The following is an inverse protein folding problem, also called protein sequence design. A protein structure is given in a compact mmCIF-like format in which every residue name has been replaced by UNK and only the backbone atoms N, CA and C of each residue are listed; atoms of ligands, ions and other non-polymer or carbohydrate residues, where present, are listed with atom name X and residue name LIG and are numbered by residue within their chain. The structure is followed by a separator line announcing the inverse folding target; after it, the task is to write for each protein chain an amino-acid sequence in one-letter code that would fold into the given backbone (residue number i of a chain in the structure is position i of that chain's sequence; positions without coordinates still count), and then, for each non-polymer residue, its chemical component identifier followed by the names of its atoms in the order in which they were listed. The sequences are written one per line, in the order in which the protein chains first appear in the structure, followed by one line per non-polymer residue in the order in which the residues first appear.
data_IF_646455667202
#
_entry.id   IF_646455667202
#
_cell.length_a   1.000
_cell.length_b   1.000
_cell.length_c   1.000
_cell.angle_alpha   90.00
_cell.angle_beta   90.00
_cell.angle_gamma   90.00
#
_symmetry.space_group_name_H-M   'P 1'
#
loop_
_entity.id
_entity.type
_entity.pdbx_description
1 polymer ?
#
# COMPACT_ATOMS: atom_id res chain seq x y z
N UNK A 1 -12.08 -3.48 -9.60
CA UNK A 1 -10.56 -2.77 -8.40
C UNK A 1 -10.60 -1.23 -9.13
N UNK A 2 -10.46 -0.64 -7.88
CA UNK A 2 -10.67 1.20 -7.88
C UNK A 2 -8.83 1.88 -7.84
N UNK A 3 -8.49 2.14 -9.04
CA UNK A 3 -7.07 2.78 -9.09
C UNK A 3 -7.57 4.42 -8.73
N UNK A 4 -6.86 5.52 -7.60
CA UNK A 4 -6.77 6.13 -7.14
C UNK A 4 -5.93 6.87 -7.30
N UNK A 5 -5.61 8.06 -7.75
CA UNK A 5 -4.22 8.49 -8.36
C UNK A 5 -4.27 9.90 -8.06
N UNK A 6 -3.70 10.60 -7.53
CA UNK A 6 -2.87 12.46 -7.14
C UNK A 6 -2.04 12.42 -8.11
N UNK A 7 -3.37 14.01 -8.63
CA UNK A 7 -3.14 14.56 -10.35
C UNK A 7 -2.10 16.20 -9.52
N UNK A 8 -1.15 16.44 -10.41
CA UNK A 8 -0.39 17.69 -10.16
C UNK A 8 -0.56 18.48 -11.50
N UNK A 9 0.53 18.77 -11.92
CA UNK A 9 0.68 19.75 -13.86
C UNK A 9 1.13 18.83 -14.25
N UNK A 10 1.27 17.43 -14.22
CA UNK A 10 1.34 16.69 -15.39
C UNK A 10 0.53 15.41 -15.27
N UNK A 11 0.19 14.35 -15.95
CA UNK A 11 -0.25 13.39 -16.09
C UNK A 11 0.32 12.11 -16.28
N UNK A 12 1.55 12.26 -16.76
CA UNK A 12 2.59 11.02 -17.50
C UNK A 12 2.45 9.71 -16.09
N UNK A 13 2.32 9.85 -15.24
CA UNK A 13 2.67 8.72 -13.91
C UNK A 13 0.87 8.22 -14.10
N UNK A 14 0.28 9.06 -14.45
CA UNK A 14 -1.33 8.83 -13.92
C UNK A 14 -1.81 7.31 -15.63
N UNK A 15 -1.07 8.00 -16.07
CA UNK A 15 -1.49 6.99 -17.89
C UNK A 15 -0.91 6.00 -17.32
N UNK A 16 0.35 6.24 -17.14
CA UNK A 16 1.19 4.45 -16.70
C UNK A 16 0.56 4.09 -15.63
N UNK A 17 0.06 4.21 -14.21
CA UNK A 17 -0.70 3.60 -13.37
C UNK A 17 -2.10 2.51 -14.26
N UNK A 18 -2.68 3.54 -15.24
CA UNK A 18 -3.84 2.86 -15.72
C UNK A 18 -3.11 1.66 -16.86
N UNK A 19 -2.73 2.09 -17.16
CA UNK A 19 -1.94 1.30 -18.33
C UNK A 19 -1.58 -0.07 -18.01
N UNK A 20 -1.04 0.11 -16.68
CA UNK A 20 -0.74 -1.37 -16.03
C UNK A 20 -1.80 -1.97 -15.13
N UNK A 21 -2.77 -1.73 -14.79
CA UNK A 21 -3.98 -1.86 -13.92
C UNK A 21 -5.00 -1.83 -15.14
N UNK A 22 -5.25 -1.62 -16.12
CA UNK A 22 -6.35 -1.21 -16.94
C UNK A 22 -6.95 -2.63 -17.00
N UNK A 23 -6.92 -4.53 -16.76
CA UNK A 23 -7.48 -5.35 -17.24
C UNK A 23 -8.27 -5.51 -15.93
N UNK A 24 -8.34 -5.08 -14.97
CA UNK A 24 -9.94 -5.28 -13.61
C UNK A 24 -9.69 -3.84 -13.26
N UNK A 25 -9.88 -2.71 -13.96
CA UNK A 25 -10.27 -1.81 -13.55
C UNK A 25 -11.50 -1.02 -13.85
N UNK A 26 -12.71 -0.95 -12.55
CA UNK A 26 -13.63 -0.49 -13.03
C UNK A 26 -13.81 1.11 -12.76
N UNK A 27 -13.03 1.57 -12.06
CA UNK A 27 -13.44 3.35 -11.97
C UNK A 27 -11.60 3.94 -11.42
N UNK A 28 -11.55 4.30 -11.82
CA UNK A 28 -10.61 5.49 -11.45
C UNK A 28 -10.84 7.06 -10.92
N UNK A 29 -10.33 7.28 -9.73
CA UNK A 29 -10.55 8.16 -8.78
C UNK A 29 -9.39 9.16 -8.78
N UNK A 30 -9.52 10.68 -9.39
CA UNK A 30 -8.55 11.37 -9.14
C UNK A 30 -8.89 12.72 -8.50
N UNK A 31 -7.40 12.66 -7.53
CA UNK A 31 -7.41 13.37 -6.65
C UNK A 31 -6.87 14.88 -6.64
N UNK A 32 -7.14 16.09 -6.79
CA UNK A 32 -6.19 16.84 -6.80
C UNK A 32 -6.90 18.14 -6.49
N UNK A 33 -5.90 19.28 -7.09
CA UNK A 33 -6.03 20.77 -6.92
C UNK A 33 -6.14 21.88 -7.98
N UNK A 34 -7.03 21.98 -8.78
CA UNK A 34 -7.18 22.36 -10.37
C UNK A 34 -7.91 23.81 -10.40
N UNK A 35 -7.13 25.01 -8.82
CA UNK A 35 -7.00 26.00 -9.47
C UNK A 35 -6.17 27.28 -10.05
N UNK A 36 -5.09 26.49 -10.85
CA UNK A 36 -4.06 26.74 -12.08
C UNK A 36 -4.37 26.13 -13.53
N UNK A 37 -3.94 26.73 -14.68
CA UNK A 37 -4.22 26.45 -15.79
C UNK A 37 -3.31 25.48 -15.99
N UNK A 38 -1.93 24.90 -15.24
CA UNK A 38 -1.23 23.80 -15.78
C UNK A 38 -2.29 22.68 -14.97
N UNK A 39 -2.86 22.55 -13.69
CA UNK A 39 -3.30 21.44 -12.94
C UNK A 39 -4.76 21.19 -14.11
N UNK A 40 -5.50 22.42 -14.48
CA UNK A 40 -6.15 22.17 -15.46
C UNK A 40 -6.07 21.72 -16.64
N UNK A 41 -5.24 21.83 -17.19
CA UNK A 41 -4.71 21.45 -18.62
C UNK A 41 -4.66 19.89 -18.05
N UNK A 42 -3.74 19.01 -17.27
CA UNK A 42 -3.23 17.94 -16.90
C UNK A 42 -4.60 17.13 -16.66
N UNK A 43 -5.64 17.83 -15.57
CA UNK A 43 -6.73 17.38 -15.66
C UNK A 43 -7.79 16.67 -17.00
N UNK A 44 -7.45 17.94 -17.54
CA UNK A 44 -8.24 17.25 -19.03
C UNK A 44 -7.44 16.46 -19.73
N UNK A 45 -6.07 16.76 -19.80
CA UNK A 45 -5.28 15.35 -20.94
C UNK A 45 -5.49 13.92 -20.32
N UNK A 46 -5.53 13.81 -18.82
CA UNK A 46 -5.81 12.85 -17.97
C UNK A 46 -7.29 12.34 -18.88
N UNK A 47 -8.19 13.04 -18.53
CA UNK A 47 -9.86 12.98 -18.43
C UNK A 47 -10.16 12.50 -20.01
N UNK A 48 -9.05 13.00 -21.05
CA UNK A 48 -9.40 12.69 -22.37
C UNK A 48 -9.11 11.56 -22.41
N UNK A 49 -7.67 11.09 -21.98
CA UNK A 49 -7.45 9.76 -22.03
C UNK A 49 -7.76 8.87 -21.67
N UNK A 50 -9.02 8.86 -20.21
CA UNK A 50 -9.38 7.71 -19.73
C UNK A 50 -10.80 7.29 -20.66
N UNK A 51 -11.30 8.86 -21.05
CA UNK A 51 -12.70 8.91 -22.14
C UNK A 51 -12.38 7.69 -23.02
N UNK A 52 -10.77 7.79 -24.03
CA UNK A 52 -10.50 7.39 -25.09
C UNK A 52 -10.31 5.87 -25.00
N UNK A 53 -10.19 5.36 -23.53
CA UNK A 53 -9.39 4.33 -23.15
C UNK A 53 -11.37 3.63 -22.16
N UNK A 54 -12.45 4.13 -22.63
CA UNK A 54 -13.60 3.63 -21.82
C UNK A 54 -13.94 3.51 -20.64
N UNK A 55 -13.15 4.32 -19.91
CA UNK A 55 -12.50 3.93 -18.25
C UNK A 55 -13.27 4.87 -17.34
N UNK A 56 -14.41 4.60 -16.57
CA UNK A 56 -15.19 5.83 -15.67
C UNK A 56 -14.02 6.55 -15.10
N UNK A 57 -14.83 7.66 -14.68
CA UNK A 57 -13.76 8.38 -13.69
C UNK A 57 -14.76 9.13 -12.67
N UNK A 58 -14.32 9.73 -11.47
CA UNK A 58 -14.51 10.49 -10.87
C UNK A 58 -13.56 11.40 -9.88
N UNK A 59 -14.09 12.51 -10.05
CA UNK A 59 -12.93 13.52 -9.96
C UNK A 59 -13.40 13.93 -8.39
N UNK A 60 -12.43 14.15 -7.46
CA UNK A 60 -12.11 14.44 -6.21
C UNK A 60 -11.05 15.97 -5.78
N UNK A 61 -11.98 16.99 -6.04
CA UNK A 61 -11.02 18.02 -6.04
C UNK A 61 -10.85 18.86 -4.34
N UNK A 62 -9.99 19.15 -3.87
CA UNK A 62 -9.54 19.26 -2.53
C UNK A 62 -8.33 20.43 -2.27
N UNK A 63 -8.69 21.02 -1.18
CA UNK A 63 -7.37 21.95 -1.02
C UNK A 63 -6.20 21.22 -0.22
N UNK A 64 -4.75 21.33 -0.79
CA UNK A 64 -3.77 20.58 -0.08
C UNK A 64 -3.02 20.81 0.75
N UNK A 65 -3.47 22.05 1.36
CA UNK A 65 -3.42 23.10 2.48
C UNK A 65 -4.24 22.63 3.03
N UNK A 66 -5.22 21.82 3.24
CA UNK A 66 -6.07 21.40 4.48
C UNK A 66 -5.94 19.82 4.55
N UNK A 67 -5.19 19.36 4.72
CA UNK A 67 -4.93 17.72 5.21
C UNK A 67 -6.33 17.31 5.61
N UNK A 68 -6.27 17.66 6.70
CA UNK A 68 -7.52 17.20 7.68
C UNK A 68 -8.86 17.14 6.63
N UNK A 69 -9.20 18.02 5.40
CA UNK A 69 -10.32 18.16 4.81
C UNK A 69 -10.08 16.71 4.03
N UNK A 70 -8.99 17.03 3.14
CA UNK A 70 -8.47 15.88 2.13
C UNK A 70 -9.23 14.73 3.08
N UNK A 71 -8.11 14.13 3.84
CA UNK A 71 -8.56 13.05 4.52
C UNK A 71 -9.81 12.73 4.60
N UNK A 72 -10.98 13.78 5.65
CA UNK A 72 -12.22 13.46 5.49
C UNK A 72 -13.12 13.39 4.68
N UNK A 73 -13.16 13.85 3.14
CA UNK A 73 -13.44 13.94 1.85
C UNK A 73 -12.83 12.52 1.62
N UNK A 74 -11.56 12.24 1.31
CA UNK A 74 -11.46 10.93 0.73
C UNK A 74 -12.03 9.40 1.72
N UNK A 75 -12.33 9.81 2.62
CA UNK A 75 -12.29 8.72 3.70
C UNK A 75 -13.91 8.01 3.32
N UNK A 76 -14.66 9.37 3.19
CA UNK A 76 -16.30 9.07 2.93
C UNK A 76 -16.21 8.38 1.25
N UNK A 77 -15.02 8.66 0.39
CA UNK A 77 -15.07 8.31 -0.91
C UNK A 77 -14.69 6.49 -0.60
N UNK A 78 -13.58 6.24 0.20
CA UNK A 78 -12.80 5.02 0.25
C UNK A 78 -14.15 3.77 1.08
N UNK A 79 -15.06 4.50 2.15
CA UNK A 79 -15.68 3.77 3.21
C UNK A 79 -17.24 3.65 1.95
N UNK A 80 -17.71 4.50 1.19
CA UNK A 80 -19.09 3.98 -0.24
C UNK A 80 -18.20 2.74 -1.07
N UNK A 81 -16.70 2.78 -1.18
CA UNK A 81 -16.38 1.85 -2.16
C UNK A 81 -16.31 0.42 -1.41
N UNK A 82 -16.27 0.66 -0.12
CA UNK A 82 -15.70 -0.27 0.62
C UNK A 82 -16.54 -1.93 0.04
N UNK A 83 -15.24 -3.11 0.12
CA UNK A 83 -15.16 -4.37 -0.34
C UNK A 83 -14.32 -4.34 -2.30
N UNK A 84 -14.09 -3.47 -2.48
CA UNK A 84 -13.55 -3.28 -3.61
C UNK A 84 -11.97 -3.45 -3.62
N UNK A 85 -10.87 -3.92 -4.57
CA UNK A 85 -9.51 -3.53 -3.56
C UNK A 85 -9.25 -2.32 -4.93
N UNK A 86 -8.29 -1.67 -3.75
CA UNK A 86 -7.93 -0.53 -4.09
C UNK A 86 -6.42 -0.47 -4.41
N UNK A 87 -6.05 0.00 -5.40
CA UNK A 87 -4.78 0.59 -5.94
C UNK A 87 -4.64 2.04 -5.47
N UNK A 88 -3.35 2.60 -4.95
CA UNK A 88 -3.14 4.15 -4.79
C UNK A 88 -1.71 4.65 -5.42
N UNK A 89 -2.06 5.38 -6.37
CA UNK A 89 -0.67 5.69 -7.34
C UNK A 89 -0.23 6.92 -6.15
N UNK A 90 0.39 7.38 -5.57
CA UNK A 90 1.22 8.34 -5.70
C UNK A 90 2.55 8.77 -5.89
N UNK A 91 2.69 8.78 -7.43
CA UNK A 91 4.00 8.87 -8.00
C UNK A 91 4.02 10.98 -8.47
N UNK A 92 2.69 11.27 -8.35
CA UNK A 92 2.19 12.57 -8.84
C UNK A 92 1.48 13.39 -7.79
N UNK A 93 1.45 14.52 -7.96
CA UNK A 93 0.81 15.70 -7.50
C UNK A 93 1.39 16.42 -5.91
N UNK A 94 0.78 17.15 -5.71
CA UNK A 94 1.68 18.11 -4.17
C UNK A 94 1.71 16.92 -3.18
N UNK A 95 2.95 17.10 -2.79
CA UNK A 95 3.29 16.21 -1.79
C UNK A 95 2.51 15.60 -0.21
N UNK A 96 1.65 17.17 -0.18
CA UNK A 96 1.24 16.98 1.10
C UNK A 96 -0.22 16.28 0.85
N UNK A 97 -0.72 16.58 -0.63
CA UNK A 97 -1.85 16.16 -1.14
C UNK A 97 -1.39 14.33 -0.72
N UNK A 98 -0.17 13.91 -1.40
CA UNK A 98 0.27 12.40 -1.06
C UNK A 98 0.27 11.86 -0.35
N UNK A 99 0.45 12.47 0.87
CA UNK A 99 0.90 12.39 2.18
C UNK A 99 -0.54 11.92 3.40
N UNK A 100 -1.69 12.86 2.81
CA UNK A 100 -2.94 13.05 2.80
C UNK A 100 -3.79 12.07 2.38
N UNK A 101 -3.52 11.48 0.98
CA UNK A 101 -4.08 9.84 0.45
C UNK A 101 -4.08 8.78 1.15
N UNK A 102 -2.61 8.61 1.34
CA UNK A 102 -1.96 7.77 2.16
C UNK A 102 -1.86 7.53 3.47
N UNK A 103 -2.08 8.87 4.40
CA UNK A 103 -2.26 8.66 5.32
C UNK A 103 -4.08 8.25 5.72
N UNK A 104 -4.96 8.51 5.06
CA UNK A 104 -6.59 8.08 5.05
C UNK A 104 -6.72 6.88 4.99
N UNK A 105 -5.97 5.81 4.23
CA UNK A 105 -5.69 4.18 4.06
C UNK A 105 -5.30 3.91 5.58
N UNK A 106 -4.18 4.34 5.74
CA UNK A 106 -3.75 3.65 7.20
C UNK A 106 -5.03 4.22 8.44
N UNK A 107 -5.41 5.30 8.59
CA UNK A 107 -6.51 5.39 9.52
C UNK A 107 -7.62 4.62 9.52
N UNK A 108 -8.04 4.55 8.13
CA UNK A 108 -8.98 3.38 7.97
C UNK A 108 -8.49 1.80 8.24
N UNK A 109 -7.32 1.74 8.20
CA UNK A 109 -7.23 0.09 8.50
C UNK A 109 -7.58 -0.44 7.28
N UNK A 110 -7.42 0.22 5.66
CA UNK A 110 -7.98 -0.30 4.18
C UNK A 110 -6.75 -0.95 3.70
N UNK A 111 -6.84 -2.39 3.58
CA UNK A 111 -5.30 -2.70 2.33
C UNK A 111 -5.24 -2.00 1.25
N UNK A 112 -4.80 -1.68 0.60
CA UNK A 112 -4.42 -1.57 -0.95
C UNK A 112 -2.82 -1.76 -1.08
N UNK A 113 -2.96 -1.42 -2.29
CA UNK A 113 -1.49 -1.60 -3.21
C UNK A 113 -1.30 0.41 -3.70
N UNK A 114 -0.06 0.37 -3.03
CA UNK A 114 0.83 1.74 -2.98
C UNK A 114 1.59 1.45 -4.23
N UNK A 115 1.48 2.14 -5.17
CA UNK A 115 2.39 2.18 -6.48
C UNK A 115 3.40 3.43 -6.07
N UNK A 116 4.66 3.55 -6.44
CA UNK A 116 5.37 4.93 -6.65
C UNK A 116 6.30 4.84 -7.57
N UNK A 117 6.45 5.98 -8.45
CA UNK A 117 7.34 6.33 -9.44
C UNK A 117 8.40 6.41 -9.29
N UNK A 118 9.93 6.62 -9.66
CA UNK A 118 10.66 7.61 -9.41
C UNK A 118 10.71 8.54 -10.09
N UNK A 119 11.00 9.89 -9.93
CA UNK A 119 11.38 10.92 -11.36
C UNK A 119 11.71 10.70 -12.44
N UNK A 120 12.69 9.95 -12.00
CA UNK A 120 13.20 9.87 -13.37
C UNK A 120 12.81 8.16 -14.13
N UNK A 121 11.50 7.89 -14.01
CA UNK A 121 10.81 6.78 -14.46
C UNK A 121 11.09 5.56 -14.62
N UNK A 122 12.18 4.87 -13.82
CA UNK A 122 12.97 3.92 -14.11
C UNK A 122 12.70 2.85 -13.39
N UNK A 123 11.90 3.35 -12.01
CA UNK A 123 11.39 2.55 -10.82
C UNK A 123 10.74 2.21 -10.72
N UNK A 124 9.66 1.56 -10.24
CA UNK A 124 8.32 1.05 -9.70
C UNK A 124 8.59 0.79 -8.04
N UNK A 125 8.56 0.97 -7.30
CA UNK A 125 8.11 0.83 -5.82
C UNK A 125 6.82 0.42 -5.43
N UNK A 126 6.11 -0.67 -5.56
CA UNK A 126 5.11 -1.37 -4.99
C UNK A 126 4.73 -1.76 -3.18
N UNK A 127 4.16 -1.66 -2.81
CA UNK A 127 3.81 -2.61 -1.42
C UNK A 127 2.74 -2.09 -1.11
N UNK A 128 2.02 -3.12 0.01
CA UNK A 128 0.55 -3.09 0.58
C UNK A 128 0.43 -2.23 2.10
N UNK A 129 -0.50 -1.38 2.10
CA UNK A 129 -0.95 -0.97 3.28
C UNK A 129 -0.45 -2.30 4.50
N UNK A 130 -0.89 -3.08 4.30
CA UNK A 130 -0.60 -3.92 5.48
C UNK A 130 1.01 -4.66 5.70
N UNK A 131 1.74 -4.14 4.88
CA UNK A 131 3.39 -4.47 4.76
C UNK A 131 3.63 -3.61 5.69
N UNK A 132 3.10 -2.39 5.94
CA UNK A 132 3.91 -1.85 6.81
C UNK A 132 3.65 -1.11 8.54
N UNK A 133 2.44 -2.09 8.27
CA UNK A 133 1.29 -1.42 9.64
C UNK A 133 2.20 -2.82 10.39
N UNK A 134 3.08 -2.09 11.55
CA UNK A 134 3.55 -3.27 12.75
C UNK A 134 3.24 -3.36 13.77
N UNK A 135 2.95 -4.90 13.74
CA UNK A 135 2.30 -5.10 14.82
C UNK A 135 3.33 -4.55 16.39
N UNK A 136 2.47 -3.80 17.50
CA UNK A 136 2.45 -3.94 18.60
C UNK A 136 3.92 -4.85 19.88
N UNK A 137 3.42 -5.53 19.49
CA UNK A 137 3.87 -7.04 20.25
C UNK A 137 4.64 -7.80 19.49
N UNK A 138 5.84 -7.11 18.93
CA UNK A 138 6.73 -8.35 18.36
C UNK A 138 7.91 -8.54 19.44
N UNK A 139 8.05 -9.52 20.04
CA UNK A 139 9.21 -9.83 21.04
C UNK A 139 10.24 -10.85 20.47
N UNK A 140 11.23 -10.84 21.22
CA UNK A 140 12.81 -11.18 20.94
C UNK A 140 12.57 -12.84 20.43
N UNK A 141 11.60 -13.94 21.04
CA UNK A 141 11.16 -15.35 20.40
C UNK A 141 10.36 -15.14 19.16
N UNK A 142 9.98 -14.22 18.58
CA UNK A 142 9.57 -14.32 17.62
C UNK A 142 10.31 -13.68 16.25
N UNK A 143 11.44 -12.95 16.37
CA UNK A 143 12.38 -12.51 15.89
C UNK A 143 13.44 -13.82 15.72
N UNK A 144 13.45 -14.64 16.62
CA UNK A 144 14.40 -15.42 16.39
C UNK A 144 13.91 -16.79 15.86
N UNK A 145 12.47 -17.00 15.95
CA UNK A 145 11.60 -17.92 15.12
C UNK A 145 11.75 -17.62 13.47
N UNK A 146 11.51 -16.33 12.98
CA UNK A 146 11.72 -15.83 11.50
C UNK A 146 13.06 -15.74 11.52
N UNK A 147 13.96 -15.86 12.29
CA UNK A 147 15.31 -15.89 11.74
C UNK A 147 15.91 -17.35 11.32
N UNK A 148 15.26 -17.75 12.02
CA UNK A 148 15.56 -19.64 11.63
C UNK A 148 14.51 -19.99 10.57
N UNK A 149 13.31 -19.59 10.18
CA UNK A 149 12.76 -20.06 8.72
C UNK A 149 13.28 -19.27 7.73
N UNK A 150 13.96 -17.49 8.06
CA UNK A 150 14.86 -17.35 6.82
C UNK A 150 16.21 -18.50 6.52
N UNK A 151 16.49 -18.96 7.59
CA UNK A 151 18.03 -19.76 7.44
C UNK A 151 17.26 -21.38 7.19
N UNK A 152 16.13 -21.74 6.63
CA UNK A 152 15.70 -22.61 6.16
C UNK A 152 15.07 -23.60 7.06
N UNK A 153 14.90 -23.73 8.06
CA UNK A 153 14.27 -24.16 9.32
C UNK A 153 12.57 -24.05 9.08
N UNK A 154 11.93 -24.95 8.53
CA UNK A 154 10.78 -24.39 8.10
C UNK A 154 9.95 -25.37 9.00
N UNK A 155 9.73 -26.36 9.65
CA UNK A 155 8.82 -26.96 10.64
C UNK A 155 9.17 -26.56 12.22
N UNK A 156 7.83 -26.75 13.12
CA UNK A 156 8.08 -26.34 14.29
C UNK A 156 9.07 -27.04 15.24
N UNK A 157 9.30 -28.63 14.86
CA UNK A 157 10.16 -29.46 15.09
C UNK A 157 11.73 -29.36 14.65
N UNK A 158 12.21 -28.45 13.66
CA UNK A 158 13.78 -28.51 13.19
C UNK A 158 13.44 -26.80 14.04
N UNK A 159 12.81 -25.77 14.33
CA UNK A 159 13.10 -25.32 14.74
C UNK A 159 13.09 -25.14 16.24
N UNK A 160 12.04 -25.98 16.84
CA UNK A 160 12.46 -26.44 18.20
C UNK A 160 13.91 -26.93 18.63
N UNK A 161 14.59 -27.73 17.63
CA UNK A 161 15.58 -28.13 17.62
C UNK A 161 16.87 -27.08 18.06
N UNK A 162 16.62 -25.91 17.04
CA UNK A 162 17.66 -25.11 16.72
C UNK A 162 18.03 -24.00 17.48
N UNK A 163 16.40 -23.76 17.97
CA UNK A 163 15.93 -22.64 18.94
C UNK A 163 16.25 -23.24 20.96
N UNK A 164 16.69 -24.61 21.21
CA UNK A 164 16.02 -24.92 22.22
C UNK A 164 14.96 -24.51 23.04
N UNK A 165 14.10 -24.73 22.21
CA UNK A 165 13.01 -23.44 22.77
C UNK A 165 11.70 -24.50 22.64
N UNK A 166 10.78 -24.67 23.76
CA UNK A 166 9.79 -25.90 23.86
C UNK A 166 8.78 -26.23 22.92
N UNK A 167 8.19 -26.79 22.18
CA UNK A 167 7.62 -27.39 21.22
C UNK A 167 6.07 -26.63 21.09
N UNK A 168 5.80 -26.86 22.51
CA UNK A 168 4.88 -25.55 22.28
C UNK A 168 4.46 -24.21 22.84
N UNK A 169 6.04 -23.89 22.88
CA UNK A 169 6.04 -22.50 22.55
C UNK A 169 6.63 -22.24 21.15
N UNK A 170 7.47 -22.94 19.97
CA UNK A 170 7.18 -23.09 19.07
C UNK A 170 5.88 -22.79 18.19
N UNK A 171 4.90 -23.66 18.75
CA UNK A 171 3.51 -23.48 18.01
C UNK A 171 2.84 -22.85 18.05
N UNK A 172 3.03 -22.06 19.41
CA UNK A 172 2.06 -21.29 19.80
C UNK A 172 3.16 -19.42 18.72
N UNK A 173 3.93 -19.43 19.09
CA UNK A 173 4.50 -18.29 18.19
C UNK A 173 5.07 -18.95 17.08
N UNK A 174 4.45 -19.59 15.97
CA UNK A 174 4.83 -19.03 14.67
C UNK A 174 3.39 -19.33 14.11
N UNK A 175 1.83 -19.78 15.39
CA UNK A 175 0.80 -19.41 14.80
C UNK A 175 0.37 -17.72 15.31
N UNK A 176 1.28 -17.34 16.13
CA UNK A 176 1.11 -15.62 16.32
C UNK A 176 1.92 -14.62 15.44
N UNK A 177 2.83 -15.51 14.88
CA UNK A 177 3.72 -14.67 13.56
C UNK A 177 2.58 -14.73 12.62
N UNK A 178 2.01 -15.93 12.13
CA UNK A 178 0.69 -15.61 10.69
C UNK A 178 0.22 -15.03 11.30
N UNK A 179 -0.67 -14.60 12.34
CA UNK A 179 -1.89 -13.76 12.71
C UNK A 179 -1.48 -12.54 12.61
N UNK A 180 -0.20 -12.17 13.05
CA UNK A 180 0.84 -10.68 12.65
C UNK A 180 0.68 -10.34 11.09
N UNK A 181 0.55 -11.17 10.34
CA UNK A 181 0.86 -10.95 9.07
C UNK A 181 2.16 -11.39 8.58
N UNK A 182 3.18 -11.44 9.63
CA UNK A 182 4.88 -11.93 9.44
C UNK A 182 5.40 -13.08 8.81
N UNK A 183 4.35 -14.24 8.81
CA UNK A 183 4.25 -15.27 8.32
C UNK A 183 3.13 -15.56 7.26
N UNK A 184 3.19 -16.19 6.10
CA UNK A 184 2.31 -16.54 5.27
C UNK A 184 1.36 -17.91 5.85
N UNK A 185 0.53 -18.52 5.28
CA UNK A 185 -0.53 -20.00 5.56
C UNK A 185 1.08 -21.29 5.21
N UNK A 186 1.39 -21.14 4.52
CA UNK A 186 2.34 -22.15 4.21
C UNK A 186 3.82 -21.57 4.96
N UNK A 187 4.09 -21.08 6.06
CA UNK A 187 5.10 -20.26 7.37
C UNK A 187 6.22 -19.75 6.45
N UNK A 188 6.11 -19.14 5.33
CA UNK A 188 7.21 -18.57 3.99
C UNK A 188 7.18 -17.00 4.78
N UNK A 189 7.84 -16.56 4.65
CA UNK A 189 8.18 -14.79 5.56
C UNK A 189 7.54 -14.01 4.52
N UNK A 190 6.59 -13.11 4.68
CA UNK A 190 5.87 -12.12 3.92
C UNK A 190 6.71 -11.21 4.30
N UNK A 191 6.64 -10.00 3.05
CA UNK A 191 7.26 -8.93 3.08
C UNK A 191 7.52 -7.96 4.03
N UNK A 192 6.24 -7.78 4.67
CA UNK A 192 6.21 -7.64 6.56
C UNK A 192 7.67 -8.15 7.32
N UNK A 193 7.30 -9.57 7.20
CA UNK A 193 8.27 -10.39 8.13
C UNK A 193 9.76 -9.84 7.78
N UNK A 194 10.54 -10.02 6.30
CA UNK A 194 11.29 -9.13 6.01
C UNK A 194 11.85 -8.16 6.59
N UNK A 195 11.13 -7.21 6.46
CA UNK A 195 11.22 -5.38 7.14
C UNK A 195 11.21 -5.76 8.99
N UNK A 196 10.56 -6.87 8.99
CA UNK A 196 11.21 -6.93 11.02
C UNK A 196 12.42 -7.19 11.04
N UNK A 197 12.69 -8.27 10.17
CA UNK A 197 14.02 -9.03 10.29
C UNK A 197 14.96 -7.90 9.98
N UNK A 198 15.00 -7.15 9.15
CA UNK A 198 15.79 -6.11 8.69
C UNK A 198 16.07 -4.95 10.26
N UNK A 199 14.91 -4.30 10.45
CA UNK A 199 15.08 -3.37 11.69
C UNK A 199 15.30 -4.32 13.26
N UNK A 200 15.14 -5.41 12.98
CA UNK A 200 15.71 -6.44 14.88
C UNK A 200 16.92 -6.87 15.04
N UNK A 201 17.69 -7.27 13.41
CA UNK A 201 18.65 -7.93 13.46
C UNK A 201 20.02 -7.17 13.14
N UNK A 202 19.33 -5.93 12.72
CA UNK A 202 20.48 -4.72 11.84
C UNK A 202 20.97 -4.08 13.19
#
# INVERSE_FOLDING_TARGET
MILIVTLGFEEKFQVRAVMRNNSNLEKVIIIGYFNEEKSQKALKSFSDFLKIANINQEILEVDPHDFFEVISKLSKVILSNQGNEFVVNLSGGMRSLTLAVFSTFLILNIDAKVEIETEDFKTLITFKISDILFPKSIGDDHIMILNAIKKGYKTVNSIHKVLNMPVSTVWRRVRELRELGLLDKNNEITTKGEIALKIYLS
#
